data_IF_059233437993
#
_entry.id   IF_059233437993
#
_cell.length_a   1.000
_cell.length_b   1.000
_cell.length_c   1.000
_cell.angle_alpha   90.00
_cell.angle_beta   90.00
_cell.angle_gamma   90.00
#
_symmetry.space_group_name_H-M   'P 1'
#
loop_
_entity.id
_entity.type
_entity.pdbx_description
1 polymer ?
#
# COMPACT_ATOMS: atom_id res chain seq x y z
N UNK A 1 -3.33 -37.54 92.32
CA UNK A 1 -4.74 -36.49 92.02
C UNK A 1 -5.12 -36.80 90.18
N UNK A 2 -6.81 -37.14 90.43
CA UNK A 2 -7.12 -36.58 89.11
C UNK A 2 -7.07 -36.54 87.69
N UNK A 3 -6.88 -37.26 86.84
CA UNK A 3 -8.03 -37.90 85.51
C UNK A 3 -8.35 -36.29 85.00
N UNK A 4 -8.71 -36.36 83.64
CA UNK A 4 -9.64 -36.41 83.04
C UNK A 4 -9.06 -36.24 81.48
N UNK A 5 -9.23 -37.49 80.36
CA UNK A 5 -9.73 -37.94 78.97
C UNK A 5 -9.83 -36.69 78.18
N UNK A 6 -8.81 -36.85 77.18
CA UNK A 6 -9.03 -36.94 75.67
C UNK A 6 -9.48 -37.96 74.73
N UNK A 7 -10.44 -38.79 74.37
CA UNK A 7 -11.38 -39.63 73.56
C UNK A 7 -10.57 -38.88 72.19
N UNK A 8 -9.42 -38.76 71.64
CA UNK A 8 -9.28 -38.79 69.87
C UNK A 8 -10.36 -40.13 69.71
N UNK A 9 -11.50 -39.64 69.20
CA UNK A 9 -12.46 -40.76 67.98
C UNK A 9 -11.17 -40.63 66.19
N UNK A 10 -11.34 -41.60 66.54
CA UNK A 10 -10.38 -42.41 65.35
C UNK A 10 -12.12 -43.00 64.71
N UNK A 11 -12.23 -42.58 63.91
CA UNK A 11 -13.28 -42.98 62.78
C UNK A 11 -13.29 -42.33 61.18
N UNK A 12 -12.02 -42.92 60.44
CA UNK A 12 -11.94 -43.15 59.34
C UNK A 12 -13.22 -44.07 58.72
N UNK A 13 -13.85 -43.75 57.94
CA UNK A 13 -14.41 -44.74 56.80
C UNK A 13 -15.54 -44.22 55.87
N UNK A 14 -15.34 -44.06 54.53
CA UNK A 14 -15.57 -44.02 53.72
C UNK A 14 -17.17 -43.59 53.05
N UNK A 15 -16.37 -42.35 52.45
CA UNK A 15 -17.64 -41.56 51.24
C UNK A 15 -16.93 -42.21 50.07
N UNK A 16 -17.84 -43.19 49.91
CA UNK A 16 -18.41 -44.25 48.51
C UNK A 16 -18.95 -43.38 47.49
N UNK A 17 -18.66 -42.25 46.82
CA UNK A 17 -19.55 -41.94 45.64
C UNK A 17 -18.81 -41.90 44.48
N UNK A 18 -18.95 -43.04 43.70
CA UNK A 18 -18.39 -43.06 42.23
C UNK A 18 -19.11 -42.08 41.64
N UNK A 19 -18.35 -41.03 41.50
CA UNK A 19 -19.29 -40.31 39.94
C UNK A 19 -17.98 -39.37 39.38
N UNK A 20 -17.48 -40.24 37.73
CA UNK A 20 -16.69 -39.85 36.72
C UNK A 20 -18.31 -38.84 36.32
N UNK A 21 -17.99 -38.37 34.96
CA UNK A 21 -16.42 -38.14 34.59
C UNK A 21 -16.07 -36.61 34.79
N UNK A 22 -14.80 -35.60 34.22
CA UNK A 22 -14.01 -35.44 32.92
C UNK A 22 -12.59 -35.30 33.36
N UNK A 23 -12.04 -36.05 32.32
CA UNK A 23 -10.36 -35.33 32.10
C UNK A 23 -10.58 -34.25 31.58
N UNK A 24 -10.53 -33.08 32.07
CA UNK A 24 -10.42 -31.47 31.73
C UNK A 24 -9.24 -31.53 31.94
N UNK A 25 -8.02 -31.35 31.43
CA UNK A 25 -6.53 -31.70 31.34
C UNK A 25 -6.32 -30.04 31.53
N UNK A 26 -6.05 -30.27 33.19
CA UNK A 26 -5.28 -29.32 34.08
C UNK A 26 -4.16 -29.18 33.16
N UNK A 27 -3.94 -28.36 32.31
CA UNK A 27 -2.56 -27.58 32.13
C UNK A 27 -2.43 -26.58 33.07
N UNK A 28 -1.90 -26.75 34.08
CA UNK A 28 -1.46 -25.62 34.89
C UNK A 28 -0.75 -25.22 34.66
N UNK A 29 -1.02 -23.85 34.08
CA UNK A 29 -0.73 -22.84 33.61
C UNK A 29 0.61 -22.64 35.09
N UNK A 30 1.91 -23.00 34.99
CA UNK A 30 2.26 -22.76 36.22
C UNK A 30 2.97 -21.15 35.50
N UNK A 31 2.33 -20.31 36.45
CA UNK A 31 2.99 -19.07 36.68
C UNK A 31 4.35 -19.52 36.01
N UNK A 32 4.92 -19.36 35.81
CA UNK A 32 6.89 -18.86 35.74
C UNK A 32 6.85 -17.65 35.83
N UNK A 33 7.39 -17.32 37.24
CA UNK A 33 7.64 -16.38 37.81
C UNK A 33 9.12 -16.09 36.98
N UNK A 34 9.26 -15.74 35.97
CA UNK A 34 10.23 -15.12 35.39
C UNK A 34 10.54 -14.17 35.08
N UNK A 35 11.04 -13.08 35.93
CA UNK A 35 11.41 -11.79 36.02
C UNK A 35 13.03 -11.77 34.60
N UNK A 36 13.21 -12.55 34.12
CA UNK A 36 13.74 -12.65 32.93
C UNK A 36 13.68 -12.04 31.60
N UNK A 37 13.79 -10.57 31.41
CA UNK A 37 14.44 -9.84 30.35
C UNK A 37 13.00 -10.16 29.19
N UNK A 38 11.79 -8.78 29.44
CA UNK A 38 11.05 -8.45 28.21
C UNK A 38 11.40 -9.30 27.11
N UNK A 39 10.79 -10.33 26.41
CA UNK A 39 10.77 -10.73 25.33
C UNK A 39 10.00 -10.14 24.59
N UNK A 40 9.93 -9.22 24.32
CA UNK A 40 9.24 -8.10 23.70
C UNK A 40 8.92 -9.36 22.17
N UNK A 41 7.56 -9.85 22.73
CA UNK A 41 7.03 -10.99 21.47
C UNK A 41 6.88 -10.29 20.20
N UNK A 42 7.21 -10.03 19.23
CA UNK A 42 6.75 -9.24 18.34
C UNK A 42 6.09 -9.55 17.56
N UNK A 43 5.27 -8.85 17.62
CA UNK A 43 3.36 -9.44 16.85
C UNK A 43 3.76 -8.61 15.36
N UNK A 44 4.42 -8.84 14.73
CA UNK A 44 4.43 -8.38 13.13
C UNK A 44 3.65 -8.18 11.93
N UNK A 45 2.60 -8.96 12.63
CA UNK A 45 1.25 -9.36 11.52
C UNK A 45 1.40 -10.44 10.20
N UNK A 46 0.69 -10.02 9.35
CA UNK A 46 0.68 -11.19 8.34
C UNK A 46 1.67 -10.67 7.22
N UNK A 47 1.77 -9.51 7.02
CA UNK A 47 2.34 -8.53 6.06
C UNK A 47 4.20 -8.56 6.45
N UNK A 48 4.52 -9.16 7.59
CA UNK A 48 6.09 -8.83 7.85
C UNK A 48 6.11 -10.45 8.71
N UNK A 49 7.17 -10.56 9.06
CA UNK A 49 8.01 -11.36 9.38
C UNK A 49 9.39 -10.64 11.06
N UNK A 50 9.02 -10.92 11.68
CA UNK A 50 10.80 -10.69 13.31
C UNK A 50 11.58 -11.07 12.09
N UNK A 51 12.73 -10.16 12.35
CA UNK A 51 14.16 -10.76 11.99
C UNK A 51 14.89 -9.71 12.94
N UNK A 52 15.95 -10.52 13.87
CA UNK A 52 16.90 -9.99 14.80
C UNK A 52 16.21 -9.02 15.52
N UNK A 53 14.72 -8.97 16.22
CA UNK A 53 14.10 -7.98 17.12
C UNK A 53 13.07 -6.81 16.31
N UNK A 54 13.01 -6.88 15.04
CA UNK A 54 12.82 -5.81 14.29
C UNK A 54 11.73 -6.23 13.44
N UNK A 55 10.64 -5.92 13.04
CA UNK A 55 9.75 -6.59 11.73
C UNK A 55 10.03 -6.14 10.62
N UNK A 56 10.20 -6.91 9.20
CA UNK A 56 10.75 -7.09 7.93
C UNK A 56 9.45 -7.04 7.62
N UNK A 57 8.74 -6.42 5.96
CA UNK A 57 8.30 -6.62 5.58
C UNK A 57 8.61 -7.92 4.41
N UNK A 58 7.16 -8.79 4.35
CA UNK A 58 7.54 -10.46 3.09
C UNK A 58 7.94 -9.74 2.06
N UNK A 59 7.34 -8.06 1.42
CA UNK A 59 7.34 -8.00 0.00
C UNK A 59 8.86 -6.78 -0.11
N UNK A 60 9.42 -6.93 -0.75
CA UNK A 60 10.55 -6.22 -0.47
C UNK A 60 10.27 -4.55 -1.41
N UNK A 61 9.01 -4.33 -1.84
CA UNK A 61 8.67 -2.60 -2.28
C UNK A 61 8.00 -2.76 -1.20
N UNK A 62 7.77 -2.74 0.03
CA UNK A 62 7.27 -2.05 1.22
C UNK A 62 8.36 -1.81 2.11
N UNK A 63 8.29 -0.85 3.59
CA UNK A 63 8.76 -0.93 4.48
C UNK A 63 7.99 -0.52 5.70
N UNK A 64 8.74 -0.82 6.47
CA UNK A 64 8.19 -1.15 8.12
C UNK A 64 7.89 0.28 8.28
N UNK A 65 6.01 1.12 8.87
CA UNK A 65 6.20 2.29 8.88
C UNK A 65 6.51 2.76 10.58
N UNK A 66 7.02 1.83 11.28
CA UNK A 66 7.93 1.96 12.61
C UNK A 66 7.15 2.41 13.36
N UNK A 67 6.12 2.40 13.63
CA UNK A 67 5.04 2.81 14.82
C UNK A 67 4.88 1.77 15.52
N UNK A 68 4.66 1.77 17.04
CA UNK A 68 5.06 0.48 17.88
C UNK A 68 4.23 -0.76 17.46
N UNK A 69 5.08 -2.56 17.61
CA UNK A 69 4.75 -3.14 17.10
C UNK A 69 3.48 -3.08 16.60
N UNK A 70 2.41 -3.17 18.15
CA UNK A 70 0.73 -3.27 17.81
C UNK A 70 0.13 -2.13 16.80
N UNK A 71 0.84 -1.20 16.05
CA UNK A 71 -0.03 -0.64 15.09
C UNK A 71 0.78 -0.52 14.00
N UNK A 72 2.34 -0.87 14.27
CA UNK A 72 2.95 -0.66 12.40
C UNK A 72 2.43 -1.99 11.42
N UNK A 73 2.55 -1.34 10.47
CA UNK A 73 2.16 -2.32 9.50
C UNK A 73 3.42 -2.02 8.10
N UNK A 74 2.92 -2.63 7.04
CA UNK A 74 3.88 -2.24 5.95
C UNK A 74 3.43 -1.18 5.01
N UNK A 75 4.13 -0.49 4.47
CA UNK A 75 3.66 0.49 3.73
C UNK A 75 4.71 0.60 2.46
N UNK A 76 4.00 1.21 1.34
CA UNK A 76 5.02 1.38 -0.16
C UNK A 76 5.90 2.53 0.37
N UNK A 77 7.64 1.70 -0.22
CA UNK A 77 8.95 3.00 -0.29
C UNK A 77 8.51 3.97 -0.85
N UNK A 78 9.46 4.94 -0.27
CA UNK A 78 8.80 6.30 -1.05
C UNK A 78 9.61 6.34 -2.28
N UNK A 79 8.36 6.87 -3.09
CA UNK A 79 8.14 6.65 -4.78
C UNK A 79 7.28 5.70 -5.16
N UNK A 80 6.86 4.97 -4.50
CA UNK A 80 5.75 3.91 -5.09
C UNK A 80 4.44 4.11 -4.55
N UNK A 81 3.67 3.98 -4.86
CA UNK A 81 1.79 4.18 -4.80
C UNK A 81 1.47 2.85 -4.49
N UNK A 82 0.28 2.62 -3.33
CA UNK A 82 -0.49 1.28 -3.40
C UNK A 82 -1.72 0.98 -4.45
N UNK A 83 -1.66 0.89 -5.37
CA UNK A 83 -2.36 -0.05 -6.28
C UNK A 83 -2.94 -0.90 -6.54
N UNK A 84 -4.11 -1.16 -6.50
CA UNK A 84 -5.01 -2.52 -6.38
C UNK A 84 -4.40 -3.28 -5.25
N UNK A 85 -3.96 -3.00 -4.21
CA UNK A 85 -2.99 -4.00 -2.99
C UNK A 85 -1.28 -4.29 -3.52
N UNK A 86 -1.26 -3.35 -4.32
CA UNK A 86 0.44 -3.83 -5.00
C UNK A 86 0.83 -2.59 -5.13
N UNK A 87 2.07 -2.40 -4.49
CA UNK A 87 3.25 -1.28 -4.89
C UNK A 87 3.18 -1.37 -6.06
N UNK A 88 3.42 -0.30 -6.88
CA UNK A 88 3.38 0.71 -8.49
C UNK A 88 4.75 1.54 -8.05
N UNK A 89 5.38 1.60 -9.38
CA UNK A 89 6.28 2.80 -8.89
C UNK A 89 5.32 4.53 -9.20
N UNK A 90 5.78 5.16 -8.49
CA UNK A 90 5.02 6.69 -8.35
C UNK A 90 5.58 7.28 -10.31
N UNK A 91 4.83 7.22 -10.86
CA UNK A 91 4.93 7.98 -11.94
C UNK A 91 5.25 9.20 -11.54
N UNK A 92 6.42 10.77 -12.67
CA UNK A 92 6.50 11.51 -12.36
C UNK A 92 5.27 12.20 -13.13
N UNK A 93 5.09 13.77 -12.55
CA UNK A 93 3.87 14.49 -12.63
C UNK A 93 3.19 14.48 -14.30
N UNK A 94 2.12 13.52 -14.40
CA UNK A 94 1.54 13.39 -15.90
C UNK A 94 2.17 12.55 -16.47
N UNK A 95 2.64 11.61 -16.19
CA UNK A 95 2.80 10.28 -16.60
C UNK A 95 1.90 9.18 -15.63
N UNK A 96 1.64 7.83 -16.28
CA UNK A 96 1.02 6.68 -16.20
C UNK A 96 1.89 5.36 -16.03
N UNK A 97 1.47 4.45 -15.08
CA UNK A 97 2.86 3.62 -14.95
C UNK A 97 2.11 2.24 -15.98
N UNK A 98 2.73 2.20 -17.00
CA UNK A 98 1.90 1.14 -17.76
C UNK A 98 3.22 0.45 -18.48
N UNK A 99 2.88 -0.97 -18.98
CA UNK A 99 3.36 -2.06 -19.11
C UNK A 99 5.18 -1.91 -18.47
N UNK A 100 5.25 -1.73 -16.94
CA UNK A 100 6.21 -1.70 -16.31
C UNK A 100 7.00 -0.42 -16.51
N UNK A 101 6.63 0.31 -16.74
CA UNK A 101 7.15 2.10 -16.90
C UNK A 101 6.38 2.85 -16.98
N UNK A 102 7.10 4.53 -16.39
CA UNK A 102 6.32 5.39 -16.81
C UNK A 102 6.07 5.81 -18.05
N UNK A 103 5.07 6.20 -18.78
CA UNK A 103 4.61 6.63 -19.90
C UNK A 103 3.88 8.06 -19.84
N UNK A 104 4.16 8.75 -21.23
CA UNK A 104 2.83 9.54 -21.54
C UNK A 104 1.19 9.06 -21.73
N UNK A 105 0.35 9.79 -20.89
CA UNK A 105 -0.96 9.62 -21.80
C UNK A 105 -1.05 9.42 -23.27
N UNK A 106 -2.02 8.65 -23.65
CA UNK A 106 -2.34 8.56 -24.63
C UNK A 106 -2.25 10.17 -25.86
N UNK A 107 -1.51 9.91 -26.77
CA UNK A 107 -1.50 11.45 -27.75
C UNK A 107 -0.51 12.46 -27.03
N UNK A 108 0.28 12.12 -25.52
CA UNK A 108 0.91 13.22 -25.05
C UNK A 108 2.75 12.68 -25.00
N UNK A 109 3.51 13.85 -25.36
CA UNK A 109 5.07 13.24 -25.59
C UNK A 109 5.35 13.78 -24.02
N UNK A 110 6.53 13.38 -23.61
CA UNK A 110 7.62 14.17 -22.23
C UNK A 110 8.14 15.30 -22.55
N UNK A 111 8.10 16.66 -22.00
CA UNK A 111 8.73 17.13 -22.55
C UNK A 111 9.86 17.03 -21.47
N UNK A 112 11.35 16.96 -21.75
CA UNK A 112 12.14 16.94 -21.09
C UNK A 112 12.91 18.30 -20.17
N UNK A 113 12.45 19.54 -21.15
CA UNK A 113 12.42 21.01 -20.19
C UNK A 113 11.69 21.02 -19.22
N UNK A 114 10.71 21.07 -19.18
CA UNK A 114 9.02 20.74 -18.08
C UNK A 114 9.15 19.84 -17.10
N UNK A 115 9.84 18.74 -17.73
CA UNK A 115 9.14 17.60 -16.99
C UNK A 115 8.43 17.08 -16.84
N UNK A 116 7.14 17.38 -18.15
CA UNK A 116 5.82 16.69 -17.62
C UNK A 116 5.39 16.18 -18.97
N UNK A 117 4.37 15.46 -19.55
CA UNK A 117 3.06 15.53 -20.35
C UNK A 117 3.10 16.23 -20.88
N UNK A 118 3.02 16.41 -22.32
CA UNK A 118 2.78 17.87 -23.20
C UNK A 118 2.32 17.32 -24.32
N UNK A 119 1.52 18.05 -25.23
CA UNK A 119 0.70 17.76 -26.38
C UNK A 119 2.01 17.94 -27.12
N UNK A 120 1.94 16.99 -28.17
CA UNK A 120 3.13 17.45 -29.17
C UNK A 120 2.90 18.60 -30.08
N UNK A 121 4.31 19.29 -30.55
CA UNK A 121 4.07 20.87 -30.65
C UNK A 121 2.69 20.64 -32.37
N UNK A 122 2.61 21.72 -31.84
CA UNK A 122 1.34 22.69 -32.68
C UNK A 122 0.08 21.93 -32.20
N UNK A 123 0.05 21.24 -30.92
CA UNK A 123 -1.47 20.49 -30.90
C UNK A 123 -1.56 21.38 -29.09
N UNK A 124 -2.87 21.48 -29.40
CA UNK A 124 -3.37 22.45 -27.75
C UNK A 124 -4.01 21.08 -26.95
N UNK A 125 -4.22 21.33 -25.60
CA UNK A 125 -5.03 20.22 -24.65
C UNK A 125 -6.36 21.41 -24.87
N UNK A 126 -7.67 20.05 -24.98
CA UNK A 126 -8.78 20.51 -24.95
C UNK A 126 -9.68 18.99 -24.32
N UNK A 127 -10.27 19.10 -24.14
CA UNK A 127 -10.77 18.38 -22.86
C UNK A 127 -10.18 16.66 -22.61
N UNK A 128 -8.86 17.27 -22.53
CA UNK A 128 -8.01 15.86 -21.91
C UNK A 128 -7.60 15.48 -23.14
N UNK A 129 -7.69 16.11 -24.63
CA UNK A 129 -7.22 15.50 -25.51
C UNK A 129 -6.72 16.33 -26.37
N UNK A 130 -5.24 15.64 -27.01
CA UNK A 130 -4.45 16.96 -28.14
C UNK A 130 -5.09 16.83 -29.08
N UNK A 131 -5.64 18.35 -29.58
CA UNK A 131 -5.71 18.67 -30.75
C UNK A 131 -5.46 19.78 -31.45
N UNK A 132 -5.95 19.82 -32.47
CA UNK A 132 -5.23 21.06 -33.57
C UNK A 132 -6.16 22.12 -32.93
N UNK A 133 -4.99 23.25 -33.02
CA UNK A 133 -5.82 24.44 -32.53
C UNK A 133 -6.90 25.00 -33.67
N UNK A 134 -7.80 26.00 -33.11
CA UNK A 134 -8.85 26.81 -33.86
C UNK A 134 -8.38 27.03 -35.22
N UNK A 135 -9.34 26.29 -35.87
CA UNK A 135 -9.42 26.62 -37.45
C UNK A 135 -8.08 25.84 -38.03
N UNK A 136 -7.69 24.83 -37.71
CA UNK A 136 -7.00 24.03 -38.64
C UNK A 136 -7.13 22.61 -38.31
N UNK A 137 -6.84 21.46 -39.29
CA UNK A 137 -7.11 20.37 -39.36
C UNK A 137 -5.94 19.39 -39.23
N UNK A 138 -6.19 17.84 -38.85
CA UNK A 138 -4.88 17.30 -38.70
C UNK A 138 -5.00 16.62 -40.20
N UNK A 139 -3.95 16.88 -40.37
CA UNK A 139 -2.62 16.53 -41.82
C UNK A 139 -1.77 15.63 -41.77
N UNK A 140 -1.41 14.65 -41.77
CA UNK A 140 -0.65 13.65 -41.54
C UNK A 140 0.28 13.46 -40.14
N UNK A 141 -0.68 13.75 -39.24
CA UNK A 141 -0.38 13.88 -37.63
C UNK A 141 0.36 14.95 -37.09
N UNK A 142 0.01 16.38 -38.02
CA UNK A 142 0.29 17.51 -38.31
C UNK A 142 -0.81 18.28 -38.16
N UNK A 143 -0.90 19.50 -37.69
CA UNK A 143 -2.01 20.45 -37.89
C UNK A 143 -1.52 21.60 -38.93
N UNK A 144 -2.35 21.59 -40.14
CA UNK A 144 -2.66 22.36 -41.16
C UNK A 144 -3.77 23.01 -41.28
N UNK A 145 -3.69 24.29 -41.80
CA UNK A 145 -4.82 25.47 -42.20
C UNK A 145 -5.82 24.44 -43.40
N UNK A 146 -7.35 23.90 -43.32
CA UNK A 146 -7.73 24.31 -44.15
C UNK A 146 -7.78 24.16 -45.99
N UNK A 147 -7.77 23.05 -47.01
CA UNK A 147 -7.74 23.56 -47.76
C UNK A 147 -8.30 24.56 -48.65
N UNK A 148 -7.62 25.79 -49.20
CA UNK A 148 -7.86 27.15 -49.27
C UNK A 148 -7.70 28.11 -48.51
N UNK A 149 -7.08 27.72 -47.66
CA UNK A 149 -6.69 28.61 -46.58
C UNK A 149 -4.64 28.76 -46.63
N UNK A 150 -4.23 29.38 -45.80
CA UNK A 150 -2.90 30.02 -45.60
C UNK A 150 -2.69 30.25 -44.26
N UNK A 151 -1.69 29.68 -43.46
CA UNK A 151 -1.24 30.08 -42.03
C UNK A 151 -1.09 31.79 -42.08
N UNK A 152 -1.69 32.14 -41.01
CA UNK A 152 -0.71 33.37 -41.06
C UNK A 152 -0.29 33.74 -39.80
N UNK A 153 1.02 33.84 -39.58
CA UNK A 153 1.97 33.90 -38.70
C UNK A 153 1.94 34.55 -37.95
N UNK A 154 0.85 36.22 -38.42
CA UNK A 154 1.09 36.88 -37.21
C UNK A 154 -0.21 37.20 -36.35
N UNK A 155 -1.08 36.77 -37.11
CA UNK A 155 -2.31 36.64 -36.13
C UNK A 155 -2.78 35.01 -35.54
N UNK A 156 -1.33 34.40 -36.29
CA UNK A 156 -1.57 32.96 -35.95
C UNK A 156 -2.88 31.88 -35.93
N UNK A 157 -3.30 32.40 -36.90
CA UNK A 157 -4.69 31.77 -37.67
C UNK A 157 -5.03 31.31 -39.14
N UNK A 158 -5.50 30.88 -39.55
CA UNK A 158 -5.87 30.27 -41.04
C UNK A 158 -7.14 31.28 -41.49
N UNK A 159 -6.52 32.07 -42.29
CA UNK A 159 -7.17 32.82 -43.60
C UNK A 159 -7.16 32.32 -44.86
N UNK A 160 -8.12 32.68 -45.42
CA UNK A 160 -8.97 32.48 -46.82
C UNK A 160 -7.75 32.58 -47.93
N UNK A 161 -7.08 31.68 -48.52
CA UNK A 161 -7.02 32.28 -50.08
C UNK A 161 -7.51 32.42 -50.94
N UNK A 162 -6.80 34.04 -51.47
CA UNK A 162 -7.89 34.07 -52.60
C UNK A 162 -7.23 33.83 -53.75
N UNK A 163 -8.45 33.24 -54.78
CA UNK A 163 -8.31 32.62 -56.24
C UNK A 163 -8.12 33.72 -57.03
#
# INVERSE_FOLDING_TARGET
MHIKYLLINLFALTVSVKALPDADNDFGLEARDDSDALVQRWDCGHDAKEVYGKCVCNDKQLTWDGKKCEYGKCVCKDGFKLEYGKCVPECPKGQIYEHGKCVCPAGKVYNKWHKKCECPDGKVEEYGRCVCPKGQIEQYGKCSCPKGHYYDRWSKSCKKGGY
#
